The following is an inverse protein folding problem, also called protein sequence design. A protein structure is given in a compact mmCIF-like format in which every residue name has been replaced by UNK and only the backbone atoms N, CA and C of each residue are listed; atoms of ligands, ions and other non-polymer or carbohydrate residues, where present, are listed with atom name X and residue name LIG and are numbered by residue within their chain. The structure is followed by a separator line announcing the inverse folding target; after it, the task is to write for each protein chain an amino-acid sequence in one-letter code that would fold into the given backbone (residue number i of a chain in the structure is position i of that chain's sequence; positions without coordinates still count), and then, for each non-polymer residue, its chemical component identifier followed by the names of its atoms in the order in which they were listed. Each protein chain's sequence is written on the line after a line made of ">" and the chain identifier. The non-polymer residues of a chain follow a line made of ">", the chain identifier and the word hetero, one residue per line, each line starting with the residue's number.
data_IF_420537125174
#
_entry.id   IF_420537125174
#
_cell.length_a   1.000
_cell.length_b   1.000
_cell.length_c   1.000
_cell.angle_alpha   90.00
_cell.angle_beta   90.00
_cell.angle_gamma   90.00
#
_symmetry.space_group_name_H-M   'P 1'
#
loop_
_entity.id
_entity.type
_entity.pdbx_description
1 polymer ?
#
# COMPACT_ATOMS: atom_id res chain seq x y z
N UNK A 1 45.40 -33.46 -57.70
CA UNK A 1 44.65 -32.35 -58.42
C UNK A 1 43.59 -32.90 -58.19
N UNK A 2 42.83 -32.59 -56.77
CA UNK A 2 41.69 -33.05 -56.25
C UNK A 2 40.64 -32.24 -56.83
N UNK A 3 38.86 -32.85 -57.37
CA UNK A 3 38.00 -33.33 -57.85
C UNK A 3 36.81 -32.53 -56.39
N UNK A 4 36.35 -31.48 -56.89
CA UNK A 4 35.32 -30.91 -55.67
C UNK A 4 33.78 -31.48 -56.52
N UNK A 5 33.36 -32.27 -55.95
CA UNK A 5 31.84 -32.95 -56.52
C UNK A 5 31.01 -31.46 -55.59
N UNK A 6 30.17 -31.48 -56.49
CA UNK A 6 28.88 -30.52 -55.64
C UNK A 6 27.72 -31.37 -55.12
N UNK A 7 27.51 -31.41 -54.07
CA UNK A 7 26.36 -31.71 -52.99
C UNK A 7 25.44 -30.42 -53.46
N UNK A 8 24.60 -30.67 -54.20
CA UNK A 8 23.05 -29.86 -54.18
C UNK A 8 22.59 -30.34 -53.04
N UNK A 9 22.19 -29.50 -52.14
CA UNK A 9 20.89 -29.39 -50.69
C UNK A 9 20.27 -29.05 -50.71
N UNK A 10 19.24 -29.48 -51.61
CA UNK A 10 17.53 -29.33 -51.72
C UNK A 10 16.97 -28.68 -49.99
N UNK A 11 16.64 -27.75 -49.67
CA UNK A 11 16.29 -27.20 -48.52
C UNK A 11 15.00 -27.03 -48.83
N UNK A 12 14.33 -28.26 -48.80
CA UNK A 12 12.64 -28.30 -48.57
C UNK A 12 12.29 -27.00 -46.54
N UNK A 13 12.09 -26.17 -47.76
CA UNK A 13 11.31 -24.94 -46.51
C UNK A 13 9.70 -25.53 -46.20
N UNK A 14 9.59 -26.48 -45.20
CA UNK A 14 8.48 -26.53 -44.15
C UNK A 14 8.00 -25.22 -43.54
N UNK A 15 7.70 -24.30 -43.78
CA UNK A 15 7.00 -23.52 -43.29
C UNK A 15 5.80 -24.06 -42.07
N UNK A 16 6.43 -24.63 -40.93
CA UNK A 16 5.86 -25.05 -40.02
C UNK A 16 4.97 -23.51 -39.68
N UNK A 17 3.55 -23.19 -40.02
CA UNK A 17 2.80 -22.36 -39.45
C UNK A 17 2.40 -22.69 -38.32
N UNK A 18 3.73 -22.13 -36.94
CA UNK A 18 3.15 -22.07 -35.60
C UNK A 18 1.44 -21.18 -35.51
N UNK A 19 0.43 -22.03 -35.72
CA UNK A 19 -0.86 -21.17 -35.45
C UNK A 19 -0.46 -21.08 -33.72
N UNK A 20 -0.02 -19.94 -33.27
CA UNK A 20 -0.38 -19.66 -31.82
C UNK A 20 -1.97 -19.40 -31.78
N UNK A 21 -2.40 -20.51 -31.16
CA UNK A 21 -3.95 -20.72 -30.99
C UNK A 21 -3.29 -20.19 -29.21
N UNK A 22 -3.62 -18.82 -29.51
CA UNK A 22 -3.83 -17.67 -28.56
C UNK A 22 -5.45 -18.10 -28.09
N UNK A 23 -5.21 -18.89 -27.03
CA UNK A 23 -6.04 -19.22 -26.32
C UNK A 23 -6.45 -18.11 -25.12
N UNK A 24 -6.68 -17.20 -26.14
CA UNK A 24 -7.53 -15.82 -25.15
C UNK A 24 -9.02 -16.13 -24.91
N UNK A 25 -8.85 -17.27 -24.28
CA UNK A 25 -10.16 -17.68 -23.62
C UNK A 25 -10.35 -16.15 -22.59
N UNK A 26 -10.97 -15.43 -22.85
CA UNK A 26 -11.35 -13.96 -22.38
C UNK A 26 -11.94 -14.78 -21.20
N UNK A 27 -11.83 -14.43 -19.81
CA UNK A 27 -11.95 -14.88 -18.49
C UNK A 27 -13.40 -13.89 -18.69
N UNK A 28 -14.80 -14.69 -19.06
CA UNK A 28 -16.01 -13.57 -18.63
C UNK A 28 -16.44 -14.22 -17.34
N UNK A 29 -16.21 -12.75 -16.80
CA UNK A 29 -16.84 -12.43 -15.77
C UNK A 29 -18.59 -12.73 -16.00
N UNK A 30 -19.14 -12.12 -16.78
CA UNK A 30 -20.53 -11.82 -16.89
C UNK A 30 -21.10 -13.45 -17.53
N UNK A 31 -20.59 -14.22 -17.76
CA UNK A 31 -21.09 -15.78 -17.71
C UNK A 31 -21.17 -16.31 -16.02
N UNK A 32 -20.31 -16.03 -15.06
CA UNK A 32 -20.56 -16.56 -14.02
C UNK A 32 -21.51 -16.50 -13.12
N UNK A 33 -21.48 -17.66 -12.45
CA UNK A 33 -22.83 -17.77 -11.38
C UNK A 33 -22.78 -17.14 -9.75
N UNK A 34 -21.42 -17.02 -9.84
CA UNK A 34 -21.19 -16.53 -8.27
C UNK A 34 -20.88 -14.79 -8.51
N UNK A 35 -20.77 -14.14 -9.73
CA UNK A 35 -20.48 -12.83 -9.93
C UNK A 35 -22.36 -11.93 -10.25
N UNK A 36 -22.93 -13.18 -11.14
CA UNK A 36 -24.26 -12.69 -11.22
C UNK A 36 -25.03 -12.89 -9.90
N UNK A 37 -24.21 -13.78 -8.66
CA UNK A 37 -25.23 -13.98 -7.27
C UNK A 37 -25.02 -12.48 -6.50
N UNK A 38 -23.24 -12.15 -6.42
CA UNK A 38 -23.15 -10.72 -6.37
C UNK A 38 -23.57 -10.03 -6.65
N UNK A 39 -24.01 -9.59 -8.39
CA UNK A 39 -24.67 -8.43 -8.52
C UNK A 39 -25.81 -8.41 -8.04
N UNK A 40 -26.19 -9.59 -7.58
CA UNK A 40 -28.15 -9.65 -7.38
C UNK A 40 -27.76 -9.05 -5.94
N UNK A 41 -27.21 -9.64 -4.87
CA UNK A 41 -26.76 -8.83 -3.59
C UNK A 41 -26.75 -7.49 -3.55
N UNK A 42 -25.47 -6.81 -4.62
CA UNK A 42 -25.52 -5.01 -4.59
C UNK A 42 -26.50 -4.65 -4.45
N UNK A 43 -27.16 -4.93 -6.05
CA UNK A 43 -28.07 -4.38 -6.49
C UNK A 43 -29.43 -4.34 -5.29
N UNK A 44 -29.58 -5.29 -4.68
CA UNK A 44 -30.81 -5.17 -4.09
C UNK A 44 -30.48 -4.32 -2.59
N UNK A 45 -29.23 -4.38 -1.94
CA UNK A 45 -28.34 -3.50 -1.28
C UNK A 45 -28.46 -2.01 -1.67
N UNK A 46 -27.85 -1.51 -2.43
CA UNK A 46 -27.88 -0.25 -3.20
C UNK A 46 -28.51 -0.05 -3.98
N UNK A 47 -29.30 -0.36 -4.74
CA UNK A 47 -29.98 0.27 -5.52
C UNK A 47 -29.31 0.24 -6.80
N UNK A 48 -28.56 -0.54 -7.02
CA UNK A 48 -27.84 -0.29 -8.74
C UNK A 48 -28.69 -1.05 -9.93
N UNK A 49 -28.70 -0.94 -10.77
CA UNK A 49 -29.26 -1.55 -11.78
C UNK A 49 -28.69 -2.89 -12.24
N UNK A 50 -29.13 -3.71 -12.19
CA UNK A 50 -28.43 -5.36 -12.34
C UNK A 50 -27.68 -5.36 -13.68
N UNK A 51 -28.79 -4.75 -15.04
CA UNK A 51 -27.66 -5.02 -16.09
C UNK A 51 -26.90 -4.29 -16.14
N UNK A 52 -26.65 -2.71 -15.94
CA UNK A 52 -25.64 -2.27 -15.70
C UNK A 52 -24.82 -2.58 -14.90
N UNK A 53 -24.36 -3.26 -13.75
CA UNK A 53 -23.47 -4.21 -12.77
C UNK A 53 -22.99 -5.58 -13.68
N UNK A 54 -24.11 -5.71 -14.77
CA UNK A 54 -23.84 -7.12 -15.37
C UNK A 54 -22.84 -6.57 -16.63
N UNK A 55 -23.02 -5.90 -17.06
CA UNK A 55 -22.31 -4.65 -18.13
C UNK A 55 -21.08 -4.35 -17.77
N UNK A 56 -21.10 -3.39 -16.65
CA UNK A 56 -19.80 -2.85 -16.22
C UNK A 56 -18.77 -4.24 -15.35
N UNK A 57 -19.35 -5.03 -14.67
CA UNK A 57 -18.23 -5.99 -14.21
C UNK A 57 -17.84 -7.08 -15.33
N UNK A 58 -19.05 -7.51 -16.51
CA UNK A 58 -18.48 -7.77 -17.36
C UNK A 58 -17.50 -7.65 -17.92
N UNK A 59 -17.18 -6.15 -17.97
CA UNK A 59 -15.77 -5.47 -18.58
C UNK A 59 -14.41 -5.76 -18.45
N UNK A 60 -15.16 -6.09 -17.45
CA UNK A 60 -13.33 -6.43 -16.23
C UNK A 60 -12.72 -7.65 -16.80
N UNK A 61 -11.01 -7.15 -17.18
CA UNK A 61 -9.93 -8.54 -17.57
C UNK A 61 -9.34 -8.92 -16.53
N UNK A 62 -9.25 -9.96 -16.69
CA UNK A 62 -8.51 -11.36 -15.65
C UNK A 62 -6.73 -10.77 -15.60
N UNK A 63 -6.47 -10.21 -14.46
CA UNK A 63 -4.97 -9.92 -14.37
C UNK A 63 -4.16 -11.07 -13.90
N UNK A 64 -3.91 -12.35 -14.61
CA UNK A 64 -3.28 -13.03 -14.00
C UNK A 64 -1.51 -12.92 -13.06
N UNK A 65 -0.98 -11.36 -14.03
CA UNK A 65 0.23 -10.99 -12.97
C UNK A 65 -0.34 -10.40 -11.44
N UNK A 66 -1.60 -9.90 -11.18
CA UNK A 66 -2.45 -9.76 -10.09
C UNK A 66 -2.00 -10.93 -9.27
N UNK A 67 -2.85 -12.18 -9.65
CA UNK A 67 -2.74 -13.38 -8.40
C UNK A 67 -1.90 -13.68 -8.33
N UNK A 68 -0.22 -13.62 -9.65
CA UNK A 68 0.95 -14.26 -9.10
C UNK A 68 1.99 -13.11 -7.93
N UNK A 69 1.42 -11.70 -7.96
CA UNK A 69 2.28 -10.95 -7.29
C UNK A 69 1.53 -10.85 -6.21
N UNK A 70 0.17 -11.38 -5.76
CA UNK A 70 -0.45 -11.38 -4.64
C UNK A 70 0.31 -12.57 -3.75
N UNK A 71 0.65 -13.73 -4.43
CA UNK A 71 1.26 -14.50 -3.94
C UNK A 71 2.74 -15.04 -3.45
N UNK A 72 3.40 -14.08 -4.09
CA UNK A 72 4.90 -13.93 -3.43
C UNK A 72 4.60 -12.51 -2.65
N UNK A 73 4.86 -12.77 -0.96
CA UNK A 73 5.14 -11.94 -0.34
C UNK A 73 6.44 -11.30 0.01
N UNK A 74 7.05 -10.54 -0.63
CA UNK A 74 8.23 -9.93 -1.10
C UNK A 74 9.14 -9.39 0.39
N UNK A 75 7.99 -8.55 0.89
CA UNK A 75 8.36 -8.50 2.39
C UNK A 75 8.89 -9.09 3.64
N UNK A 76 8.70 -10.36 3.79
CA UNK A 76 8.83 -11.80 4.32
C UNK A 76 10.21 -12.28 4.05
N UNK A 77 10.94 -11.65 3.00
CA UNK A 77 12.62 -11.96 2.69
C UNK A 77 13.58 -11.03 2.54
N UNK A 78 12.69 -9.87 2.85
CA UNK A 78 14.18 -8.55 2.89
C UNK A 78 14.62 -8.69 4.14
N UNK A 79 15.48 -7.97 3.74
CA UNK A 79 16.54 -7.64 5.34
C UNK A 79 16.27 -6.09 5.27
N UNK A 80 16.11 -5.63 6.90
CA UNK A 80 15.99 -4.26 6.82
C UNK A 80 16.79 -2.84 6.41
N UNK A 81 18.54 -3.75 6.36
CA UNK A 81 19.36 -2.59 5.66
C UNK A 81 18.77 -2.68 4.35
N UNK A 82 17.75 -3.78 3.05
CA UNK A 82 18.21 -3.58 2.70
C UNK A 82 16.63 -2.86 1.66
N UNK A 83 15.79 -2.67 2.93
CA UNK A 83 14.48 -2.17 2.20
C UNK A 83 14.74 -0.62 2.90
N UNK A 84 15.15 -0.42 3.75
CA UNK A 84 15.40 1.25 4.47
C UNK A 84 16.32 1.37 2.99
N UNK A 85 17.41 1.54 2.16
CA UNK A 85 17.90 1.79 1.28
C UNK A 85 16.97 2.22 0.03
N UNK A 86 16.34 1.08 -0.25
CA UNK A 86 14.72 1.15 -1.22
C UNK A 86 14.43 2.45 -0.31
N UNK A 87 13.59 2.51 0.21
CA UNK A 87 12.79 3.21 1.00
C UNK A 87 12.98 4.56 1.06
N UNK A 88 14.57 4.80 1.87
CA UNK A 88 14.88 6.37 2.29
C UNK A 88 15.96 6.41 1.63
N UNK A 89 15.79 6.30 0.34
CA UNK A 89 17.28 6.91 -1.24
C UNK A 89 17.59 8.17 -1.07
N UNK A 90 18.37 8.99 -1.46
CA UNK A 90 18.34 10.40 -1.54
C UNK A 90 17.51 10.85 -2.30
N UNK A 91 16.96 10.25 -3.07
CA UNK A 91 16.51 10.93 -4.56
C UNK A 91 15.41 10.64 -3.96
N UNK A 92 14.70 9.99 -3.24
CA UNK A 92 13.10 10.10 -2.39
C UNK A 92 13.19 11.27 -1.26
N UNK A 93 14.44 11.43 -0.67
CA UNK A 93 14.47 12.78 -0.11
C UNK A 93 14.79 13.97 -0.35
N UNK A 94 15.37 13.32 -1.79
CA UNK A 94 15.28 15.18 -2.43
C UNK A 94 13.99 15.54 -2.99
N UNK A 95 13.15 14.47 -3.33
CA UNK A 95 11.79 14.73 -3.70
C UNK A 95 10.82 15.04 -2.86
N UNK A 96 11.35 14.65 -1.37
CA UNK A 96 10.16 15.22 -0.23
C UNK A 96 10.63 16.20 0.39
N UNK A 97 12.29 17.23 0.12
CA UNK A 97 12.23 18.40 0.54
C UNK A 97 11.28 19.46 -0.36
N UNK A 98 11.16 18.96 -1.77
CA UNK A 98 10.66 19.88 -3.06
C UNK A 98 9.14 19.58 -2.90
N UNK A 99 8.49 18.72 -2.02
CA UNK A 99 7.34 18.94 -2.15
C UNK A 99 6.74 18.93 -0.78
N UNK A 100 7.29 18.63 0.38
CA UNK A 100 7.30 19.75 1.75
C UNK A 100 7.52 21.61 1.09
N UNK A 101 8.26 21.80 0.36
CA UNK A 101 8.75 23.04 0.21
C UNK A 101 7.28 23.80 -0.22
N UNK A 102 6.92 23.14 -1.24
CA UNK A 102 5.50 23.11 -2.14
C UNK A 102 4.33 23.62 -1.89
N UNK A 103 4.17 22.53 -0.50
CA UNK A 103 2.96 22.33 -0.11
C UNK A 103 3.09 22.80 1.51
N UNK A 104 3.90 23.38 2.20
CA UNK A 104 4.69 24.17 3.46
C UNK A 104 3.08 24.33 4.24
N UNK A 105 2.25 25.03 3.72
CA UNK A 105 0.66 25.46 4.22
C UNK A 105 0.01 24.53 4.82
N UNK A 106 -0.34 24.11 3.29
CA UNK A 106 -0.96 22.50 3.35
C UNK A 106 -0.35 21.77 4.47
N UNK A 107 0.82 21.33 4.86
CA UNK A 107 1.25 20.35 5.69
C UNK A 107 1.41 20.87 6.97
N UNK A 108 1.24 22.20 7.19
CA UNK A 108 1.07 22.72 8.86
C UNK A 108 -0.46 22.70 9.09
N UNK A 109 -1.48 22.74 7.64
CA UNK A 109 -2.47 22.88 8.18
C UNK A 109 -3.33 21.79 8.68
N UNK A 110 -2.61 20.77 8.03
CA UNK A 110 -2.96 19.10 8.30
C UNK A 110 -2.68 19.05 9.52
N UNK A 111 -1.31 19.24 10.19
CA UNK A 111 -1.08 19.22 11.65
C UNK A 111 -1.74 19.84 12.55
N UNK A 112 -1.71 20.79 12.09
CA UNK A 112 -2.68 21.73 13.43
C UNK A 112 -4.21 20.99 13.21
N UNK A 113 -4.52 20.66 12.79
CA UNK A 113 -6.11 20.28 12.51
C UNK A 113 -5.64 18.65 13.08
N UNK A 114 -5.07 17.44 12.68
CA UNK A 114 -5.18 16.50 12.79
C UNK A 114 -4.17 15.89 13.78
N UNK A 115 -2.77 16.92 14.39
CA UNK A 115 -2.05 16.45 14.73
C UNK A 115 -0.99 15.39 14.86
N UNK A 116 -0.92 15.25 13.33
CA UNK A 116 -0.12 14.57 12.56
C UNK A 116 1.04 15.58 12.12
N UNK A 117 2.26 14.68 12.77
CA UNK A 117 3.53 15.76 12.15
C UNK A 117 3.52 15.66 10.86
N UNK A 118 3.95 16.95 10.26
CA UNK A 118 3.88 17.21 8.46
C UNK A 118 4.86 16.30 7.77
N UNK A 119 5.83 15.79 8.91
CA UNK A 119 7.13 15.00 7.84
C UNK A 119 6.21 13.58 7.94
N UNK A 120 5.40 13.02 8.99
CA UNK A 120 4.91 11.92 9.16
C UNK A 120 4.10 11.89 7.58
N UNK A 121 3.04 12.95 7.11
CA UNK A 121 2.27 12.96 6.13
C UNK A 121 3.06 12.90 4.83
N UNK A 122 4.07 13.50 4.83
CA UNK A 122 5.22 13.63 3.50
C UNK A 122 5.60 12.24 3.23
N UNK A 123 5.89 11.65 4.59
CA UNK A 123 6.51 10.44 4.69
C UNK A 123 6.09 9.33 3.87
N UNK A 124 4.98 9.51 4.13
CA UNK A 124 3.89 8.03 3.91
C UNK A 124 3.46 8.31 2.25
N UNK A 125 3.12 9.76 1.78
CA UNK A 125 3.25 9.92 0.20
C UNK A 125 4.02 9.75 -0.42
N UNK A 126 4.99 9.96 0.24
CA UNK A 126 6.71 10.04 -0.81
C UNK A 126 7.04 8.26 -0.94
N UNK A 127 6.63 7.08 -0.10
CA UNK A 127 6.57 5.94 0.18
C UNK A 127 5.90 5.13 -0.41
N UNK A 128 4.52 5.64 -0.83
CA UNK A 128 3.54 5.22 -1.25
C UNK A 128 3.48 5.49 -3.19
N UNK A 129 3.82 6.88 -3.28
CA UNK A 129 3.87 7.18 -4.43
C UNK A 129 4.94 7.43 -5.34
N UNK A 130 5.78 8.14 -4.60
CA UNK A 130 6.78 9.11 -4.74
C UNK A 130 6.37 10.18 -5.36
N UNK A 131 4.98 10.56 -4.62
CA UNK A 131 4.46 12.26 -4.45
C UNK A 131 3.83 12.01 -6.18
N UNK A 132 2.84 10.92 -6.20
CA UNK A 132 2.36 11.04 -7.15
C UNK A 132 2.56 10.43 -8.35
N UNK A 133 4.31 9.98 -8.08
CA UNK A 133 4.91 10.10 -9.77
C UNK A 133 4.42 8.38 -9.49
N UNK A 134 3.94 7.64 -9.02
CA UNK A 134 3.77 6.34 -8.93
C UNK A 134 2.45 5.82 -8.32
N UNK A 135 1.45 5.69 -8.83
CA UNK A 135 -0.06 5.60 -8.38
C UNK A 135 -0.21 4.35 -8.36
N UNK A 136 0.44 3.25 -9.68
CA UNK A 136 -0.55 2.14 -10.47
C UNK A 136 -0.68 2.54 -12.00
N UNK A 137 -1.09 1.43 -12.49
CA UNK A 137 -1.22 1.48 -14.02
C UNK A 137 -2.41 0.15 -14.44
N UNK A 138 -2.55 -0.31 -13.86
CA UNK A 138 -3.68 -1.34 -13.64
C UNK A 138 -5.39 -0.49 -13.08
N UNK A 139 -6.16 -1.32 -14.12
CA UNK A 139 -7.31 -0.43 -14.07
C UNK A 139 -7.94 -1.17 -13.11
N UNK A 140 -8.36 -0.44 -11.62
CA UNK A 140 -8.72 -0.84 -10.44
C UNK A 140 -10.09 -1.67 -10.40
N UNK A 141 -11.10 -1.48 -11.21
CA UNK A 141 -12.07 -2.61 -11.37
C UNK A 141 -11.09 -4.04 -11.89
N UNK A 142 -10.45 -3.73 -13.06
CA UNK A 142 -9.54 -5.65 -13.17
C UNK A 142 -9.00 -5.96 -12.33
N UNK A 143 -8.73 -5.53 -11.17
CA UNK A 143 -7.74 -5.62 -9.94
C UNK A 143 -8.72 -6.41 -8.89
N UNK A 144 -9.77 -5.29 -8.92
CA UNK A 144 -10.87 -5.82 -7.56
C UNK A 144 -11.58 -7.45 -8.10
N UNK A 145 -12.29 -7.45 -9.37
CA UNK A 145 -12.37 -8.45 -9.56
C UNK A 145 -11.64 -9.86 -9.83
N UNK A 146 -10.41 -9.28 -10.28
CA UNK A 146 -9.65 -10.68 -10.52
C UNK A 146 -9.54 -11.18 -8.83
N UNK A 147 -9.17 -10.02 -7.75
CA UNK A 147 -9.17 -10.61 -6.51
C UNK A 147 -10.30 -11.15 -5.76
N UNK A 148 -11.28 -9.96 -6.12
CA UNK A 148 -13.25 -10.79 -5.60
C UNK A 148 -13.08 -12.53 -5.69
N UNK A 149 -12.91 -12.62 -7.20
CA UNK A 149 -13.20 -13.87 -7.74
C UNK A 149 -12.15 -14.92 -7.79
N UNK A 150 -11.06 -14.76 -8.54
CA UNK A 150 -9.68 -15.70 -8.96
C UNK A 150 -8.95 -15.74 -7.23
N UNK A 151 -8.89 -15.08 -6.25
CA UNK A 151 -7.94 -15.29 -5.43
C UNK A 151 -8.45 -15.93 -4.25
N UNK A 152 -8.70 -16.85 -3.57
CA UNK A 152 -9.55 -17.45 -2.73
C UNK A 152 -9.03 -16.94 -1.23
N UNK A 153 -7.75 -16.91 -0.92
CA UNK A 153 -7.40 -16.25 0.18
C UNK A 153 -7.91 -15.35 1.12
N UNK A 154 -7.89 -14.24 0.04
CA UNK A 154 -8.93 -12.97 0.43
C UNK A 154 -9.87 -12.70 -0.36
N UNK A 155 -10.77 -13.69 -1.16
CA UNK A 155 -12.04 -13.00 -1.74
C UNK A 155 -13.18 -12.52 -1.15
N UNK A 156 -13.04 -12.55 -0.09
CA UNK A 156 -14.47 -11.89 1.16
C UNK A 156 -13.62 -10.17 1.15
N UNK A 157 -12.50 -9.86 1.63
CA UNK A 157 -12.03 -9.07 1.89
C UNK A 157 -12.02 -8.22 0.27
N UNK A 158 -11.60 -8.73 -0.79
CA UNK A 158 -11.55 -7.69 -2.14
C UNK A 158 -13.17 -7.53 -2.66
N UNK A 159 -14.15 -8.49 -2.14
CA UNK A 159 -15.08 -8.85 -2.61
C UNK A 159 -16.42 -6.99 -2.06
N UNK A 160 -15.69 -6.85 -0.74
CA UNK A 160 -16.03 -5.58 0.12
C UNK A 160 -15.54 -4.34 -0.73
N UNK A 161 -13.81 -4.15 -1.09
CA UNK A 161 -13.47 -3.29 -1.65
C UNK A 161 -14.05 -3.13 -3.14
N UNK A 162 -14.23 -4.25 -3.68
CA UNK A 162 -15.44 -4.19 -5.24
C UNK A 162 -16.51 -3.29 -4.92
N UNK A 163 -17.31 -3.73 -3.94
CA UNK A 163 -18.66 -2.96 -3.66
C UNK A 163 -18.47 -1.44 -3.33
N UNK A 164 -16.96 -1.15 -1.95
CA UNK A 164 -16.86 0.31 -2.22
C UNK A 164 -16.62 1.30 -3.16
N UNK A 165 -15.98 0.62 -4.06
CA UNK A 165 -15.38 1.12 -5.20
C UNK A 165 -16.64 1.51 -6.02
N UNK A 166 -17.80 0.61 -6.38
CA UNK A 166 -19.23 0.89 -7.09
C UNK A 166 -19.80 2.13 -6.47
N UNK A 167 -19.70 2.30 -5.02
CA UNK A 167 -20.44 2.88 -4.22
C UNK A 167 -19.67 4.27 -4.35
N UNK A 168 -18.00 4.09 -4.34
CA UNK A 168 -17.48 5.30 -4.54
C UNK A 168 -17.25 6.11 -5.72
N UNK A 169 -17.58 5.09 -6.83
CA UNK A 169 -17.44 5.87 -7.95
C UNK A 169 -18.78 6.19 -8.26
N UNK A 170 -20.16 5.84 -7.68
CA UNK A 170 -21.31 6.79 -7.74
C UNK A 170 -21.00 7.87 -7.35
N UNK A 171 -20.76 7.93 -5.68
CA UNK A 171 -20.51 9.19 -5.14
C UNK A 171 -20.15 10.14 -5.58
N UNK A 172 -18.63 9.81 -6.15
CA UNK A 172 -17.77 11.52 -6.65
C UNK A 172 -17.84 11.48 -8.13
N UNK A 173 -19.03 10.59 -8.41
CA UNK A 173 -19.27 10.75 -10.14
C UNK A 173 -17.60 10.10 -11.08
N UNK A 174 -17.04 9.34 -10.63
CA UNK A 174 -15.82 8.37 -10.98
C UNK A 174 -16.45 8.08 -12.18
N UNK A 175 -15.83 7.68 -13.09
CA UNK A 175 -16.01 6.38 -14.56
C UNK A 175 -15.10 5.12 -13.76
N UNK A 176 -15.91 4.35 -13.46
CA UNK A 176 -15.32 2.81 -12.87
C UNK A 176 -14.35 2.56 -13.99
N UNK A 177 -14.60 1.97 -15.23
CA UNK A 177 -13.84 1.75 -16.04
C UNK A 177 -12.45 2.70 -16.52
N UNK A 178 -12.45 3.87 -16.13
CA UNK A 178 -11.19 4.80 -16.56
C UNK A 178 -10.49 4.48 -15.34
N UNK A 179 -10.62 4.23 -14.16
CA UNK A 179 -9.93 4.26 -13.06
C UNK A 179 -8.46 3.72 -12.93
N UNK A 180 -7.73 3.79 -12.46
CA UNK A 180 -6.32 2.97 -12.61
C UNK A 180 -5.41 3.20 -11.09
N UNK A 181 -4.84 2.76 -10.86
CA UNK A 181 -4.03 2.04 -9.18
C UNK A 181 -3.24 0.56 -9.30
N UNK A 182 -2.75 0.20 -7.70
CA UNK A 182 -2.56 -0.51 -8.00
C UNK A 182 -2.28 -2.07 -8.16
N UNK A 183 -1.63 -3.16 -8.24
CA UNK A 183 -2.30 -5.00 -8.38
C UNK A 183 -3.47 -5.08 -6.90
N UNK A 184 -3.19 -4.17 -5.93
CA UNK A 184 -4.49 -4.69 -5.15
C UNK A 184 -5.83 -3.33 -5.23
N UNK A 185 -6.04 -2.98 -6.02
CA UNK A 185 -6.71 -1.88 -6.29
C UNK A 185 -6.90 -0.66 -5.61
N UNK A 186 -5.32 -0.11 -4.67
CA UNK A 186 -5.28 0.97 -3.99
C UNK A 186 -4.87 2.42 -4.93
N UNK A 187 -5.70 3.30 -4.92
CA UNK A 187 -5.49 4.34 -5.53
C UNK A 187 -5.04 6.00 -4.78
N UNK A 188 -4.14 6.87 -6.39
CA UNK A 188 -4.02 8.28 -5.85
C UNK A 188 -2.87 7.86 -4.73
N UNK A 189 -2.48 9.28 -4.45
CA UNK A 189 -1.42 9.83 -3.68
C UNK A 189 -1.09 8.71 -2.55
N UNK A 190 -2.41 8.50 -1.92
CA UNK A 190 -1.82 8.16 -0.43
C UNK A 190 -2.10 6.54 -0.19
N UNK A 191 -2.22 6.02 -1.71
CA UNK A 191 -2.62 4.43 -2.18
C UNK A 191 -3.84 3.92 -1.06
N UNK A 192 -4.74 4.42 -1.10
CA UNK A 192 -6.51 4.15 -0.41
C UNK A 192 -7.08 3.02 -1.50
N UNK A 193 -7.50 2.22 -0.20
CA UNK A 193 -8.22 1.33 -0.76
C UNK A 193 -9.92 1.67 -0.71
N UNK A 194 -10.61 1.54 -1.67
CA UNK A 194 -11.98 1.72 -2.19
C UNK A 194 -12.68 2.22 -0.86
N UNK A 195 -12.60 1.28 0.73
CA UNK A 195 -13.22 1.79 1.55
C UNK A 195 -12.55 2.57 2.64
N UNK A 196 -11.32 2.91 2.45
CA UNK A 196 -10.84 3.54 2.84
C UNK A 196 -10.80 5.27 2.26
N UNK A 197 -10.92 5.23 0.98
CA UNK A 197 -11.27 6.16 0.41
C UNK A 197 -12.17 7.15 0.87
N UNK A 198 -13.71 6.29 0.42
CA UNK A 198 -14.68 6.45 1.15
C UNK A 198 -14.97 7.08 2.82
N UNK A 199 -14.02 6.44 3.77
CA UNK A 199 -14.38 6.91 5.35
C UNK A 199 -13.31 8.37 5.34
N UNK A 200 -12.59 7.87 4.54
CA UNK A 200 -11.33 9.28 5.21
C UNK A 200 -10.32 10.28 4.36
N UNK A 201 -10.99 10.11 2.84
CA UNK A 201 -10.70 10.95 1.90
C UNK A 201 -11.56 12.38 2.42
N UNK A 202 -11.17 13.73 2.44
CA UNK A 202 -11.37 14.73 2.91
C UNK A 202 -11.19 15.62 1.09
N UNK A 203 -12.29 16.39 1.18
CA UNK A 203 -11.53 17.65 0.61
C UNK A 203 -11.12 19.16 1.04
N UNK A 204 -10.05 18.79 1.21
CA UNK A 204 -8.90 19.87 2.26
C UNK A 204 -8.70 21.39 1.76
N UNK A 205 -8.66 20.99 0.43
CA UNK A 205 -8.84 22.71 -0.22
C UNK A 205 -10.16 23.21 -0.20
N UNK A 206 -10.94 22.74 0.10
CA UNK A 206 -12.89 22.83 0.01
C UNK A 206 -13.33 23.58 -1.37
N UNK A 207 -12.81 22.76 -2.35
CA UNK A 207 -13.03 22.99 -3.66
C UNK A 207 -14.33 22.41 -4.09
N UNK A 208 -14.82 21.60 -3.40
CA UNK A 208 -16.10 20.50 -3.09
C UNK A 208 -16.01 19.15 -4.18
N UNK A 209 -14.59 18.47 -4.11
CA UNK A 209 -14.38 17.68 -4.72
C UNK A 209 -13.26 16.66 -3.77
N UNK A 210 -13.44 15.49 -3.30
CA UNK A 210 -12.18 14.63 -2.41
C UNK A 210 -11.60 13.79 -3.24
N UNK A 211 -10.78 14.74 -4.28
CA UNK A 211 -9.50 13.94 -5.08
C UNK A 211 -8.41 13.96 -4.48
N UNK A 212 -8.06 12.80 -3.98
CA UNK A 212 -7.26 12.39 -3.50
C UNK A 212 -5.92 11.46 -5.10
N UNK A 213 -6.51 11.64 -6.33
CA UNK A 213 -6.23 10.66 -6.89
C UNK A 213 -5.11 11.69 -7.87
N UNK A 214 -5.57 13.02 -8.30
CA UNK A 214 -4.80 13.99 -8.91
C UNK A 214 -4.53 15.65 -8.13
N UNK A 215 -5.13 15.70 -6.80
CA UNK A 215 -4.87 16.84 -6.20
C UNK A 215 -4.42 16.56 -4.74
N UNK A 216 -2.94 16.60 -4.51
CA UNK A 216 -1.75 16.90 -3.17
C UNK A 216 -1.96 17.87 -2.05
N UNK A 217 -3.07 18.33 -2.03
CA UNK A 217 -3.28 18.83 -1.11
C UNK A 217 -4.77 18.04 -0.55
N UNK A 218 -5.90 17.42 -0.90
CA UNK A 218 -6.95 16.57 -0.16
C UNK A 218 -5.68 15.56 -0.08
N UNK A 219 -4.79 14.92 -0.68
CA UNK A 219 -4.23 13.69 -0.17
C UNK A 219 -3.40 14.25 1.16
N UNK A 220 -2.86 15.28 1.27
CA UNK A 220 -2.13 15.57 2.32
C UNK A 220 -3.60 15.80 3.75
N UNK A 221 -4.32 16.43 3.60
CA UNK A 221 -5.42 16.08 4.59
C UNK A 221 -6.11 14.79 4.72
N UNK A 222 -5.72 14.14 3.78
CA UNK A 222 -6.78 12.74 3.61
C UNK A 222 -5.84 11.80 4.49
N UNK A 223 -4.53 11.65 4.23
CA UNK A 223 -3.37 10.84 5.10
C UNK A 223 -3.67 11.13 6.78
N UNK A 224 -3.88 12.87 6.96
CA UNK A 224 -3.38 12.83 8.40
C UNK A 224 -4.63 12.64 9.17
N UNK A 225 -5.99 12.71 8.00
CA UNK A 225 -7.22 12.35 8.65
C UNK A 225 -7.73 10.84 8.77
N UNK A 226 -6.79 9.90 8.10
CA UNK A 226 -6.83 8.40 8.03
C UNK A 226 -5.76 8.28 9.50
N UNK A 227 -4.74 8.78 9.51
CA UNK A 227 -4.14 8.22 10.65
C UNK A 227 -4.37 9.12 12.25
N UNK A 228 -4.87 10.12 12.06
CA UNK A 228 -5.83 10.78 13.03
C UNK A 228 -7.27 9.70 13.62
N UNK A 229 -8.12 9.31 12.61
CA UNK A 229 -9.21 8.74 13.30
C UNK A 229 -9.11 7.42 12.72
N UNK A 230 -8.39 6.82 12.01
CA UNK A 230 -8.35 5.46 11.98
C UNK A 230 -7.13 5.02 12.78
N UNK A 231 -6.39 5.23 12.60
CA UNK A 231 -4.97 4.69 13.26
C UNK A 231 -4.76 5.43 14.76
N UNK A 232 -5.77 6.67 15.20
CA UNK A 232 -6.37 6.79 16.45
C UNK A 232 -4.70 7.39 16.88
N UNK A 233 -4.14 8.17 15.68
CA UNK A 233 -2.95 9.30 16.17
C UNK A 233 -2.94 9.81 17.48
N UNK A 234 -1.81 10.23 18.33
CA UNK A 234 -1.92 10.60 19.54
C UNK A 234 -0.40 11.87 19.37
N UNK A 235 -1.24 13.40 19.24
CA UNK A 235 -0.17 14.39 19.21
C UNK A 235 0.63 14.15 20.85
N UNK A 236 1.96 14.96 20.03
CA UNK A 236 3.30 14.96 20.98
C UNK A 236 4.04 13.39 21.50
N UNK A 237 3.07 12.30 21.18
CA UNK A 237 3.98 10.99 21.52
C UNK A 237 4.57 10.72 20.56
N UNK A 238 5.89 9.89 21.54
CA UNK A 238 7.03 9.47 19.90
C UNK A 238 6.12 8.19 19.82
N UNK A 239 7.08 7.90 18.15
CA UNK A 239 6.46 6.68 17.80
C UNK A 239 7.45 5.56 17.82
N UNK A 240 8.73 5.79 17.60
CA UNK A 240 9.68 4.77 18.36
C UNK A 240 10.84 5.49 18.80
N UNK A 241 11.99 4.91 19.51
CA UNK A 241 12.80 4.99 20.34
C UNK A 241 13.75 3.56 19.99
N UNK A 242 15.27 4.17 20.01
CA UNK A 242 16.32 2.62 19.69
C UNK A 242 16.34 2.05 21.42
N UNK A 243 16.42 1.01 21.02
CA UNK A 243 17.28 -0.27 22.17
C UNK A 243 18.12 -0.41 21.63
N UNK A 244 18.85 -1.42 22.69
CA UNK A 244 19.70 -2.25 22.81
C UNK A 244 19.55 -3.68 23.32
N UNK A 245 19.69 -4.28 22.46
CA UNK A 245 19.80 -5.93 23.32
C UNK A 245 21.05 -6.54 24.24
N UNK A 246 20.71 -6.48 25.31
CA UNK A 246 21.81 -6.92 26.84
C UNK A 246 21.70 -8.27 26.99
N UNK A 247 20.99 -9.80 26.25
CA UNK A 247 20.89 -10.67 26.10
C UNK A 247 21.48 -11.13 24.96
N UNK A 248 21.18 -12.35 24.76
CA UNK A 248 21.88 -13.33 23.80
C UNK A 248 20.23 -13.31 22.84
N UNK A 249 19.44 -12.64 22.88
CA UNK A 249 18.18 -13.01 22.47
C UNK A 249 18.12 -11.87 21.41
N UNK A 250 18.22 -12.24 20.29
CA UNK A 250 18.35 -11.47 18.84
C UNK A 250 16.63 -11.36 18.14
N UNK A 251 15.53 -11.62 18.63
CA UNK A 251 14.29 -11.68 18.31
C UNK A 251 13.34 -11.24 19.04
N UNK A 252 12.28 -10.55 19.03
CA UNK A 252 10.91 -10.96 20.32
C UNK A 252 9.53 -10.79 19.29
N UNK A 253 8.18 -11.48 20.30
CA UNK A 253 7.25 -11.99 19.59
C UNK A 253 7.06 -10.46 18.66
N UNK A 254 6.57 -10.28 17.27
CA UNK A 254 6.21 -9.50 16.33
C UNK A 254 4.64 -9.10 17.10
N UNK A 255 4.42 -7.94 17.29
CA UNK A 255 3.26 -7.32 17.51
C UNK A 255 3.55 -5.94 17.57
N UNK A 256 1.94 -4.95 16.85
CA UNK A 256 1.77 -3.84 16.77
C UNK A 256 1.48 -3.02 17.79
N UNK A 257 0.38 -3.12 18.58
CA UNK A 257 -0.15 -2.50 20.00
C UNK A 257 0.69 -2.77 20.77
N UNK A 258 1.42 -1.83 21.28
CA UNK A 258 1.99 -2.01 23.12
C UNK A 258 1.56 -2.60 23.94
N UNK A 259 2.13 -3.82 24.46
CA UNK A 259 1.57 -4.24 25.46
C UNK A 259 2.81 -4.45 26.66
N UNK A 260 4.43 -4.49 26.73
CA UNK A 260 5.41 -4.61 27.31
C UNK A 260 5.62 -3.50 28.36
N UNK A 261 5.70 -3.13 29.22
CA UNK A 261 5.81 -2.47 30.57
C UNK A 261 7.55 -2.36 30.17
N UNK A 262 8.27 -1.05 31.00
CA UNK A 262 9.47 -1.36 30.88
C UNK A 262 10.32 -2.28 31.38
N UNK A 263 9.80 -2.63 32.58
CA UNK A 263 10.10 -4.00 33.76
C UNK A 263 10.63 -5.62 32.85
N UNK A 264 9.38 -5.59 32.01
CA UNK A 264 8.84 -6.64 31.76
C UNK A 264 10.28 -6.70 30.24
N UNK A 265 10.26 -5.62 29.47
CA UNK A 265 11.04 -5.58 28.83
C UNK A 265 12.68 -5.74 29.22
N UNK A 266 13.05 -5.25 30.55
CA UNK A 266 14.66 -5.66 31.05
C UNK A 266 14.42 -7.23 31.22
N UNK A 267 13.29 -7.82 31.64
CA UNK A 267 13.66 -8.90 32.02
C UNK A 267 13.71 -9.71 30.45
N UNK A 268 13.90 -9.32 29.65
CA UNK A 268 14.01 -10.10 28.18
C UNK A 268 15.45 -9.60 27.62
N UNK A 269 15.85 -9.04 28.27
CA UNK A 269 17.21 -8.09 27.98
C UNK A 269 16.90 -7.32 27.30
N UNK A 270 15.91 -6.78 26.75
CA UNK A 270 15.92 -5.14 26.10
C UNK A 270 15.88 -3.95 26.42
N UNK A 271 16.61 -3.37 26.57
CA UNK A 271 16.84 -1.70 27.21
C UNK A 271 16.80 -0.66 26.03
N UNK A 272 16.09 0.31 26.75
CA UNK A 272 15.84 1.91 25.52
C UNK A 272 17.19 2.14 25.56
N UNK A 273 17.99 2.72 24.62
CA UNK A 273 19.18 3.73 24.60
C UNK A 273 18.79 5.03 25.84
N UNK A 274 17.31 5.30 25.23
CA UNK A 274 17.27 6.89 26.28
C UNK A 274 16.76 6.47 27.77
N UNK A 275 16.52 7.54 28.32
CA UNK A 275 15.65 7.34 29.65
C UNK A 275 14.52 7.57 29.34
N UNK A 276 13.54 6.35 29.60
CA UNK A 276 11.61 6.59 29.80
C UNK A 276 11.06 7.08 31.37
N UNK A 277 10.34 8.08 31.04
CA UNK A 277 9.50 8.28 32.27
C UNK A 277 8.39 7.76 32.43
N UNK A 278 7.89 7.08 33.44
CA UNK A 278 5.84 7.26 33.23
C UNK A 278 5.57 5.42 33.29
N UNK A 279 4.41 5.20 33.09
CA UNK A 279 4.00 3.73 33.21
C UNK A 279 3.43 3.70 31.70
N UNK A 280 4.51 3.38 30.57
CA UNK A 280 4.34 3.37 29.39
C UNK A 280 4.11 1.71 29.04
N UNK A 281 3.47 1.67 27.90
CA UNK A 281 3.89 0.07 27.51
C UNK A 281 4.34 0.20 26.23
N UNK A 282 5.34 -0.58 25.75
CA UNK A 282 5.80 -0.60 24.13
C UNK A 282 5.69 -1.95 23.83
N UNK A 283 6.01 -1.91 22.06
CA UNK A 283 6.02 -2.96 21.21
C UNK A 283 7.95 -2.86 21.19
N UNK A 284 7.99 -4.49 21.40
CA UNK A 284 10.03 -4.69 21.27
C UNK A 284 9.66 -4.84 19.32
N UNK A 285 10.52 -4.32 18.60
CA UNK A 285 10.90 -4.23 17.44
C UNK A 285 12.21 -4.88 17.44
N UNK A 286 12.47 -6.07 16.38
CA UNK A 286 13.80 -6.11 16.04
C UNK A 286 13.60 -6.65 14.79
N UNK A 287 14.56 -6.08 13.70
CA UNK A 287 14.82 -5.64 12.50
C UNK A 287 16.22 -6.20 12.08
N UNK A 288 16.11 -7.47 10.98
CA UNK A 288 16.97 -8.11 10.97
C UNK A 288 17.91 -7.60 9.22
N UNK A 289 19.45 -7.19 10.16
CA UNK A 289 20.27 -6.40 8.79
C UNK A 289 21.05 -7.22 8.19
N UNK A 290 21.83 -7.06 7.45
CA UNK A 290 22.41 -8.05 6.75
C UNK A 290 23.34 -8.89 7.67
N UNK A 291 24.09 -8.17 8.91
CA UNK A 291 24.62 -8.35 10.26
C UNK A 291 23.98 -7.78 11.42
N UNK A 292 23.37 -9.33 12.14
CA UNK A 292 22.76 -8.91 13.00
C UNK A 292 21.42 -8.36 12.65
N UNK A 293 21.24 -7.86 14.17
CA UNK A 293 20.09 -6.94 14.10
C UNK A 293 19.98 -5.45 15.12
N UNK A 294 19.11 -4.48 14.55
CA UNK A 294 18.56 -3.49 15.41
C UNK A 294 17.22 -3.95 16.32
N UNK A 295 17.36 -2.77 17.26
CA UNK A 295 16.54 -3.20 17.65
C UNK A 295 15.94 -1.79 18.44
N UNK A 296 14.63 -1.48 18.61
CA UNK A 296 13.30 -0.68 18.96
C UNK A 296 12.48 -0.84 19.63
N UNK A 297 11.93 0.39 20.27
CA UNK A 297 10.65 0.25 21.39
C UNK A 297 9.62 1.26 20.70
N UNK A 298 8.46 0.71 19.70
CA UNK A 298 7.42 1.03 19.42
C UNK A 298 6.50 1.64 20.12
N UNK A 299 6.09 2.97 20.83
CA UNK A 299 4.54 3.33 21.11
C UNK A 299 3.29 3.19 20.45
N UNK A 300 2.00 4.24 21.57
CA UNK A 300 1.18 4.19 20.76
C UNK A 300 1.10 4.43 18.98
N UNK A 301 1.77 5.11 18.76
CA UNK A 301 2.12 6.12 17.38
C UNK A 301 2.90 5.57 16.27
N UNK A 302 3.54 4.16 16.71
CA UNK A 302 4.21 3.08 16.20
C UNK A 302 2.60 2.27 15.56
N UNK A 303 1.93 1.66 16.42
CA UNK A 303 0.66 1.10 16.39
C UNK A 303 -0.46 1.89 15.38
N UNK A 304 -0.52 3.14 15.62
CA UNK A 304 -1.06 4.15 14.62
C UNK A 304 -0.97 4.08 13.30
N UNK A 305 0.92 4.10 13.13
CA UNK A 305 1.22 4.09 11.38
C UNK A 305 0.98 2.29 10.72
N UNK A 306 1.08 1.79 12.16
CA UNK A 306 0.58 0.18 11.00
C UNK A 306 -0.92 0.04 10.85
N UNK A 307 -2.03 0.46 11.28
CA UNK A 307 -3.03 0.81 10.41
C UNK A 307 -3.41 1.51 9.47
N UNK A 308 -2.24 1.47 8.79
CA UNK A 308 -1.83 2.53 7.25
C UNK A 308 -1.38 1.24 6.42
N UNK A 309 -0.51 0.52 7.28
CA UNK A 309 0.54 -0.51 6.71
C UNK A 309 1.03 -1.24 7.77
N UNK A 310 0.37 -2.93 7.70
CA UNK A 310 0.42 -3.95 8.70
C UNK A 310 2.02 -4.73 8.40
N UNK A 311 2.94 -4.16 8.23
CA UNK A 311 4.29 -4.57 7.74
C UNK A 311 5.54 -3.53 8.79
N UNK A 312 6.20 -4.41 9.56
CA UNK A 312 7.17 -3.55 10.67
C UNK A 312 8.41 -2.48 9.87
N UNK A 313 9.04 -3.53 8.84
CA UNK A 313 9.68 -2.81 7.61
C UNK A 313 9.13 -1.30 7.25
N UNK A 314 7.82 -1.43 6.71
CA UNK A 314 6.83 -0.22 6.00
C UNK A 314 7.10 0.97 7.41
N UNK A 315 6.53 0.73 8.77
CA UNK A 315 6.37 1.46 9.47
C UNK A 315 8.13 2.61 10.00
N UNK A 316 8.62 1.23 10.25
CA UNK A 316 10.14 1.74 10.59
C UNK A 316 10.85 2.55 8.91
N UNK A 317 10.59 2.42 8.02
CA UNK A 317 10.65 3.01 6.93
C UNK A 317 10.17 4.62 6.48
N UNK A 318 8.64 4.57 7.36
CA UNK A 318 7.90 5.79 7.06
C UNK A 318 8.33 6.72 8.59
N UNK A 319 8.89 6.00 9.83
CA UNK A 319 9.98 6.65 10.99
C UNK A 319 11.19 7.49 10.18
N UNK A 320 12.12 6.58 9.31
CA UNK A 320 13.05 6.73 9.09
C UNK A 320 13.30 7.73 8.22
N UNK A 321 12.21 7.69 7.20
CA UNK A 321 11.88 8.92 5.97
C UNK A 321 11.55 10.27 6.57
N UNK A 322 10.66 10.25 8.20
CA UNK A 322 9.92 11.39 8.65
C UNK A 322 12.00 12.22 9.30
N UNK A 323 12.36 11.25 9.85
CA UNK A 323 13.53 12.05 10.40
C UNK A 323 14.41 12.36 9.26
N UNK A 324 14.80 11.97 8.13
CA UNK A 324 15.26 12.53 7.24
C UNK A 324 14.71 13.95 6.46
N UNK A 325 13.61 14.40 6.62
CA UNK A 325 12.55 15.20 6.27
C UNK A 325 12.34 16.24 7.01
N UNK A 326 12.31 15.66 8.33
CA UNK A 326 12.13 16.98 9.51
C UNK A 326 13.21 17.98 9.32
N UNK A 327 14.17 17.94 9.07
CA UNK A 327 15.32 19.27 9.15
C UNK A 327 14.85 19.73 8.24
N UNK A 328 13.59 20.44 7.14
CA UNK A 328 13.47 20.89 5.89
C UNK A 328 11.81 21.46 6.43
N UNK A 329 11.40 21.42 7.28
CA UNK A 329 10.19 22.01 7.89
C UNK A 329 10.07 23.07 8.43
#
# INVERSE_FOLDING_TARGET
>A
MINFNKIIILVASVTLLCLEISSNDSFDYSSRDDVKEYIEEISNKHGFESDKLLKLLGSAVYQEKVVRIMNRQPEGTMTWSRYKEMMVSDSRISAGKEFIKLHKEDLNKAEDLYGVPAEIIASIIGIETRYGRITGNIRVLDSLMTLSFNYPRRSKFFKIQLEEFLLLSREEGFDPESLEGSIAGAMGYGQFMPDSYRKYAVDFDSDGVRDILTNPVDAIGSVANFLSKKGGWKPNTPIAIEARSVSNQTTFKSQFKPYMTLIELNKIGLEPKEKISGNLKFVPISLELDEGYEHWLGFENYYSLSRYNRSKLYVMAVIEFSRSLSIYL
#
